data_IF_780423578908
#
_entry.id   IF_780423578908
#
_cell.length_a   1.000
_cell.length_b   1.000
_cell.length_c   1.000
_cell.angle_alpha   90.00
_cell.angle_beta   90.00
_cell.angle_gamma   90.00
#
_symmetry.space_group_name_H-M   'P 1'
#
loop_
_entity.id
_entity.type
_entity.pdbx_description
1 polymer ?
#
# COMPACT_ATOMS: atom_id res chain seq x y z
N UNK A 1 -29.50 2.21 6.26
CA UNK A 1 -28.61 2.02 4.93
C UNK A 1 -27.68 1.05 4.91
N UNK A 2 -27.69 -0.15 3.88
CA UNK A 2 -26.59 -1.13 4.36
C UNK A 2 -25.02 -0.56 3.87
N UNK A 3 -24.20 -1.10 4.72
CA UNK A 3 -23.02 -0.61 4.55
C UNK A 3 -22.00 -1.14 3.11
N UNK A 4 -21.28 -0.09 2.53
CA UNK A 4 -20.29 -1.03 1.49
C UNK A 4 -18.94 -0.68 2.13
N UNK A 5 -18.93 -0.65 3.41
CA UNK A 5 -17.44 -0.83 4.10
C UNK A 5 -16.90 -2.15 4.06
N UNK A 6 -15.66 -2.28 3.32
CA UNK A 6 -15.03 -3.91 3.39
C UNK A 6 -14.28 -3.81 4.49
N UNK A 7 -13.23 -2.61 4.49
CA UNK A 7 -11.93 -3.00 5.92
C UNK A 7 -12.00 -1.32 6.03
N UNK A 8 -11.26 -1.21 7.45
CA UNK A 8 -11.53 0.11 8.35
C UNK A 8 -10.03 -0.29 8.93
N UNK A 9 -9.19 0.78 9.23
CA UNK A 9 -8.86 1.08 10.19
C UNK A 9 -8.59 2.36 10.61
N UNK A 10 -8.67 2.66 12.33
CA UNK A 10 -8.41 3.79 13.16
C UNK A 10 -7.45 3.97 13.68
N UNK A 11 -7.07 5.40 13.75
CA UNK A 11 -6.50 6.16 14.56
C UNK A 11 -7.15 6.94 15.87
N UNK A 12 -6.42 7.53 16.44
CA UNK A 12 -7.24 8.49 17.62
C UNK A 12 -8.38 9.22 17.13
N UNK A 13 -8.44 9.99 16.54
CA UNK A 13 -9.38 11.07 15.73
C UNK A 13 -9.59 11.12 14.25
N UNK A 14 -9.07 9.52 13.54
CA UNK A 14 -9.29 9.27 12.40
C UNK A 14 -9.27 8.03 12.13
N UNK A 15 -10.37 8.04 11.29
CA UNK A 15 -10.52 6.99 10.45
C UNK A 15 -10.61 6.17 8.75
N UNK A 16 -9.93 5.52 8.65
CA UNK A 16 -9.74 4.83 6.81
C UNK A 16 -10.58 3.89 6.57
N UNK A 17 -11.52 3.73 6.06
CA UNK A 17 -11.85 2.75 5.26
C UNK A 17 -12.09 2.67 3.61
N UNK A 18 -11.68 1.13 2.82
CA UNK A 18 -12.20 0.93 1.78
C UNK A 18 -13.78 0.38 1.76
N UNK A 19 -14.32 0.90 0.89
CA UNK A 19 -15.45 0.16 0.12
C UNK A 19 -15.83 0.15 -1.50
N UNK A 20 -16.81 -0.64 -1.44
CA UNK A 20 -17.15 -1.24 -2.66
C UNK A 20 -17.30 -0.26 -3.52
N UNK A 21 -17.32 0.07 -4.70
CA UNK A 21 -17.48 0.45 -5.91
C UNK A 21 -17.37 -0.24 -7.09
N UNK A 22 -17.17 -1.76 -6.96
CA UNK A 22 -17.19 -2.72 -7.93
C UNK A 22 -18.52 -2.50 -8.89
N UNK A 23 -18.56 -2.58 -10.57
CA UNK A 23 -19.14 -2.19 -11.20
C UNK A 23 -18.82 -3.47 -12.38
N UNK A 24 -20.11 -4.09 -12.47
CA UNK A 24 -19.65 -5.98 -13.28
C UNK A 24 -20.01 -4.92 -14.88
N UNK A 25 -19.27 -5.40 -15.65
CA UNK A 25 -19.19 -5.11 -17.09
C UNK A 25 -20.50 -5.23 -17.80
N UNK A 26 -20.80 -4.76 -18.84
CA UNK A 26 -21.94 -4.90 -20.13
C UNK A 26 -21.91 -6.76 -20.28
N UNK A 27 -22.71 -7.07 -20.70
CA UNK A 27 -22.80 -8.22 -21.43
C UNK A 27 -22.12 -8.69 -22.16
N UNK A 28 -22.39 -7.47 -23.33
CA UNK A 28 -21.10 -7.52 -24.05
C UNK A 28 -19.60 -7.35 -24.45
N UNK A 29 -19.41 -6.67 -23.47
CA UNK A 29 -18.26 -6.73 -23.06
C UNK A 29 -17.68 -7.74 -21.65
N UNK A 30 -18.29 -8.71 -21.66
CA UNK A 30 -17.96 -9.90 -20.03
C UNK A 30 -16.58 -10.20 -20.07
N UNK A 31 -15.95 -9.93 -20.82
CA UNK A 31 -14.65 -10.21 -20.43
C UNK A 31 -13.94 -9.62 -19.85
N UNK A 32 -14.39 -8.50 -20.26
CA UNK A 32 -13.77 -7.54 -18.80
C UNK A 32 -13.82 -7.78 -17.73
N UNK A 33 -15.03 -8.49 -17.55
CA UNK A 33 -15.72 -8.43 -16.24
C UNK A 33 -16.03 -7.57 -15.14
N UNK A 34 -15.24 -6.63 -15.24
CA UNK A 34 -15.29 -5.17 -14.33
C UNK A 34 -15.99 -4.16 -15.38
N UNK A 35 -16.43 -3.42 -15.08
CA UNK A 35 -17.38 -1.90 -16.14
C UNK A 35 -15.82 -0.97 -16.15
N UNK A 36 -15.28 -0.73 -17.72
CA UNK A 36 -14.29 -0.35 -18.09
C UNK A 36 -14.17 1.63 -18.51
N UNK A 37 -15.24 1.98 -18.15
CA UNK A 37 -15.57 3.04 -18.25
C UNK A 37 -16.07 3.94 -19.96
N UNK A 38 -16.31 4.90 -20.32
CA UNK A 38 -16.52 5.23 -21.30
C UNK A 38 -17.78 5.57 -21.79
N UNK A 39 -17.84 5.44 -23.48
CA UNK A 39 -19.57 6.19 -23.52
C UNK A 39 -20.33 5.23 -23.78
N UNK A 40 -20.03 4.31 -24.26
CA UNK A 40 -20.94 3.01 -24.70
C UNK A 40 -20.70 1.35 -23.04
N UNK A 41 -19.95 1.99 -22.39
CA UNK A 41 -19.45 0.95 -21.58
C UNK A 41 -19.91 1.48 -20.22
N UNK A 42 -20.24 0.29 -19.04
CA UNK A 42 -20.11 0.55 -18.07
C UNK A 42 -19.70 1.14 -17.30
N UNK A 43 -19.58 2.22 -16.16
CA UNK A 43 -18.16 2.69 -15.53
C UNK A 43 -17.21 2.33 -14.56
N UNK A 44 -16.29 2.46 -14.71
CA UNK A 44 -15.03 2.00 -13.88
C UNK A 44 -15.28 1.75 -12.56
N UNK A 45 -14.76 0.16 -12.93
CA UNK A 45 -15.15 -0.23 -10.85
C UNK A 45 -14.08 0.22 -10.44
N UNK A 46 -13.94 0.31 -8.73
CA UNK A 46 -12.99 0.92 -7.92
C UNK A 46 -13.55 0.16 -7.00
N UNK A 47 -12.37 0.84 -6.03
CA UNK A 47 -12.48 0.59 -4.93
C UNK A 47 -11.80 2.18 -4.13
N UNK A 48 -13.54 2.64 -3.46
CA UNK A 48 -13.57 3.76 -2.71
C UNK A 48 -12.50 3.63 -1.34
N UNK A 49 -11.63 4.73 -1.23
CA UNK A 49 -10.31 4.85 0.13
C UNK A 49 -11.43 6.34 0.48
N UNK A 50 -11.65 6.23 1.83
CA UNK A 50 -12.21 6.91 2.50
C UNK A 50 -11.97 7.46 4.15
N UNK A 51 -11.24 8.98 4.26
CA UNK A 51 -10.74 9.24 5.28
C UNK A 51 -11.75 10.32 6.33
N UNK A 52 -12.10 9.56 7.37
CA UNK A 52 -12.74 10.63 8.04
C UNK A 52 -12.12 11.19 9.24
N UNK A 53 -12.13 12.73 9.02
CA UNK A 53 -10.94 13.00 10.41
C UNK A 53 -11.79 13.71 11.28
N UNK A 54 -11.66 13.45 12.20
CA UNK A 54 -12.82 13.82 13.97
C UNK A 54 -11.59 15.08 14.71
N UNK A 55 -10.28 15.59 14.05
CA UNK A 55 -9.48 16.36 14.97
C UNK A 55 -9.73 18.00 15.13
N UNK A 56 -11.20 18.35 14.26
CA UNK A 56 -11.09 19.83 13.88
C UNK A 56 -12.42 19.60 15.69
N UNK A 57 -12.97 21.12 16.06
CA UNK A 57 -13.72 21.89 17.19
C UNK A 57 -15.07 21.75 16.52
N UNK A 58 -14.90 20.88 15.18
CA UNK A 58 -16.28 20.89 14.53
C UNK A 58 -17.03 19.81 13.78
N UNK A 59 -17.78 19.53 12.94
CA UNK A 59 -18.30 18.68 11.70
C UNK A 59 -16.53 17.77 11.26
N UNK A 60 -17.47 16.68 11.35
CA UNK A 60 -15.92 15.86 10.84
C UNK A 60 -16.17 16.07 9.25
N UNK A 61 -14.60 16.14 9.27
CA UNK A 61 -14.37 16.35 7.61
C UNK A 61 -13.85 15.09 6.77
N UNK A 62 -14.30 14.64 5.67
CA UNK A 62 -14.22 13.28 4.97
C UNK A 62 -13.65 13.36 3.27
N UNK A 63 -12.66 12.95 3.10
CA UNK A 63 -12.40 13.15 1.96
C UNK A 63 -12.07 11.67 1.65
N UNK A 64 -12.40 11.84 0.08
CA UNK A 64 -12.47 10.20 -0.70
C UNK A 64 -11.56 9.83 -1.90
N UNK A 65 -10.67 9.27 -2.48
CA UNK A 65 -10.13 8.75 -3.69
C UNK A 65 -10.59 7.14 -4.11
N UNK A 66 -10.57 7.05 -5.60
CA UNK A 66 -11.36 5.87 -6.19
C UNK A 66 -9.79 5.30 -6.49
N UNK A 67 -9.88 4.22 -6.10
CA UNK A 67 -8.53 2.90 -6.66
C UNK A 67 -9.16 1.99 -7.21
N UNK A 68 -8.39 1.96 -8.69
CA UNK A 68 -9.03 1.04 -9.82
C UNK A 68 -8.59 -0.48 -9.17
N UNK A 69 -9.72 -1.57 -9.43
CA UNK A 69 -9.14 -3.02 -8.94
C UNK A 69 -7.80 -3.41 -9.44
N UNK A 70 -7.36 -2.87 -10.34
CA UNK A 70 -5.30 -3.39 -10.78
C UNK A 70 -4.25 -2.38 -9.68
N UNK A 71 -4.69 -1.13 -9.56
CA UNK A 71 -4.20 -0.82 -8.35
C UNK A 71 -4.30 -0.99 -7.30
N UNK A 72 -5.13 -1.68 -6.56
CA UNK A 72 -5.51 -2.03 -5.63
C UNK A 72 -4.85 -3.46 -4.98
N UNK A 73 -4.76 -4.18 -6.08
CA UNK A 73 -4.06 -5.38 -6.50
C UNK A 73 -2.38 -5.16 -6.74
N UNK A 74 -1.84 -3.82 -7.24
CA UNK A 74 -0.32 -3.63 -7.27
C UNK A 74 -0.07 -2.79 -5.99
N UNK A 75 -0.90 -2.17 -5.46
CA UNK A 75 -0.83 -2.06 -3.81
C UNK A 75 -0.53 -2.88 -2.92
N UNK A 76 -1.25 -3.39 -2.67
CA UNK A 76 -1.52 -4.81 -2.27
C UNK A 76 -0.15 -5.72 -1.78
N UNK A 77 0.07 -5.67 -3.16
CA UNK A 77 1.56 -6.79 -3.27
C UNK A 77 2.81 -5.99 -2.84
N UNK A 78 2.87 -4.69 -3.21
CA UNK A 78 3.92 -4.01 -2.71
C UNK A 78 3.89 -3.30 -0.81
N UNK A 79 2.78 -3.82 -0.35
CA UNK A 79 2.54 -4.04 1.11
C UNK A 79 3.09 -5.06 1.59
N UNK A 80 2.33 -6.40 1.15
CA UNK A 80 3.28 -7.44 1.14
C UNK A 80 4.36 -7.87 1.53
N UNK A 81 5.24 -7.40 0.17
CA UNK A 81 6.42 -7.46 0.15
C UNK A 81 7.34 -6.60 1.20
N UNK A 82 6.69 -5.24 1.40
CA UNK A 82 7.05 -4.85 2.85
C UNK A 82 6.87 -5.17 4.17
N UNK A 83 6.09 -5.51 4.28
CA UNK A 83 5.65 -6.44 5.90
C UNK A 83 6.18 -7.57 5.81
N UNK A 84 6.56 -8.60 4.65
CA UNK A 84 7.13 -9.46 4.51
C UNK A 84 8.80 -9.57 4.79
N UNK A 85 9.03 -8.86 3.61
CA UNK A 85 10.77 -8.78 3.67
C UNK A 85 11.47 -8.46 4.68
N UNK A 86 10.86 -7.63 5.36
CA UNK A 86 11.39 -7.20 6.83
C UNK A 86 11.44 -8.31 7.73
N UNK A 87 11.00 -10.08 7.81
CA UNK A 87 11.62 -10.71 8.60
C UNK A 87 12.83 -11.12 8.00
N UNK A 88 13.63 -10.65 6.71
CA UNK A 88 14.64 -11.47 5.83
C UNK A 88 16.05 -10.45 5.70
N UNK A 89 15.52 -9.20 6.34
CA UNK A 89 16.29 -8.47 6.48
C UNK A 89 16.98 -8.16 7.75
N UNK A 90 15.58 -8.64 8.90
CA UNK A 90 16.71 -8.83 10.28
C UNK A 90 17.87 -9.67 10.45
N UNK A 91 18.51 -9.81 9.29
CA UNK A 91 19.99 -10.49 9.66
C UNK A 91 20.91 -9.34 10.08
N UNK A 92 21.43 -9.10 11.60
CA UNK A 92 22.09 -8.84 11.97
C UNK A 92 22.95 -8.17 11.59
N UNK A 93 23.38 -6.71 11.01
CA UNK A 93 24.64 -6.25 10.15
C UNK A 93 25.80 -5.88 11.22
N UNK A 94 26.83 -6.09 10.86
CA UNK A 94 28.05 -5.83 11.44
C UNK A 94 29.26 -5.68 10.78
N UNK A 95 30.09 -4.45 10.94
CA UNK A 95 30.89 -4.29 9.95
C UNK A 95 32.11 -5.09 10.03
N UNK A 96 32.96 -4.67 9.39
CA UNK A 96 34.52 -5.85 9.30
C UNK A 96 35.36 -5.64 10.80
N UNK A 97 35.40 -4.36 10.96
CA UNK A 97 35.71 -4.08 12.84
C UNK A 97 34.93 -5.15 13.51
N UNK A 98 33.64 -4.75 13.75
CA UNK A 98 32.72 -5.85 14.43
C UNK A 98 33.21 -6.92 14.59
N UNK A 99 33.04 -7.49 13.57
CA UNK A 99 33.75 -9.02 12.99
C UNK A 99 35.12 -9.60 13.87
N UNK A 100 36.09 -8.31 13.55
CA UNK A 100 37.05 -8.98 13.80
C UNK A 100 36.66 -8.78 15.59
N UNK A 101 36.59 -7.41 16.02
CA UNK A 101 36.58 -8.06 17.38
C UNK A 101 36.14 -8.87 18.17
N UNK A 102 34.87 -9.38 17.60
CA UNK A 102 34.16 -10.76 18.53
C UNK A 102 35.12 -11.76 17.75
N UNK A 103 36.16 -12.02 17.07
CA UNK A 103 36.92 -13.01 16.71
C UNK A 103 37.76 -12.76 17.66
N UNK A 104 38.43 -11.53 18.30
CA UNK A 104 39.09 -11.60 19.62
C UNK A 104 38.39 -11.60 20.56
N UNK A 105 37.32 -11.74 20.93
CA UNK A 105 36.78 -11.91 22.21
C UNK A 105 36.58 -13.10 22.25
N UNK A 106 36.71 -13.89 20.88
CA UNK A 106 36.37 -15.18 20.88
C UNK A 106 37.54 -15.98 21.79
N UNK A 107 38.74 -15.69 20.58
CA UNK A 107 40.21 -16.31 21.02
C UNK A 107 40.19 -16.07 22.74
N UNK A 108 40.14 -14.45 22.62
CA UNK A 108 40.28 -14.27 24.67
C UNK A 108 39.94 -15.00 25.61
N UNK A 109 38.39 -15.58 25.13
CA UNK A 109 37.83 -16.67 26.08
C UNK A 109 38.43 -18.22 25.81
N UNK A 110 38.48 -18.49 24.79
CA UNK A 110 39.16 -20.14 24.18
C UNK A 110 40.58 -19.98 24.98
N UNK A 111 41.38 -18.98 24.86
CA UNK A 111 42.65 -19.22 25.77
C UNK A 111 42.49 -19.11 27.17
N UNK A 112 41.97 -17.95 28.03
CA UNK A 112 41.24 -18.40 28.90
C UNK A 112 40.97 -19.64 29.99
N UNK A 113 39.56 -20.36 28.85
CA UNK A 113 39.35 -21.48 29.30
C UNK A 113 40.41 -22.78 29.17
N UNK A 114 41.61 -22.74 28.16
CA UNK A 114 42.25 -23.35 28.08
C UNK A 114 43.51 -23.62 29.45
N UNK A 115 43.56 -22.31 29.60
CA UNK A 115 44.61 -21.60 30.88
C UNK A 115 44.01 -22.28 32.20
N UNK A 116 42.77 -21.83 32.03
CA UNK A 116 41.84 -22.51 33.35
C UNK A 116 41.80 -23.84 33.90
N UNK A 117 41.75 -24.28 32.38
CA UNK A 117 42.12 -25.89 32.74
C UNK A 117 43.22 -26.46 33.64
N UNK A 118 44.82 -25.53 32.94
CA UNK A 118 45.71 -25.93 33.60
C UNK A 118 46.00 -25.52 35.12
N UNK A 119 44.81 -24.60 35.51
CA UNK A 119 44.96 -23.38 37.07
C UNK A 119 43.69 -23.96 37.40
N UNK A 120 42.81 -24.64 36.93
CA UNK A 120 41.47 -25.20 38.31
C UNK A 120 41.05 -23.80 37.92
N UNK A 121 40.99 -22.81 37.52
CA UNK A 121 40.07 -21.78 37.57
C UNK A 121 40.58 -20.55 36.31
N UNK A 122 39.36 -20.05 36.09
CA UNK A 122 39.40 -19.68 34.88
C UNK A 122 39.63 -17.90 35.06
N UNK A 123 40.68 -17.29 34.22
CA UNK A 123 40.83 -15.45 34.45
C UNK A 123 39.65 -14.79 34.58
N UNK A 124 39.11 -14.31 35.40
CA UNK A 124 38.08 -13.36 35.46
C UNK A 124 38.20 -11.38 34.53
N UNK A 125 39.74 -11.48 34.38
CA UNK A 125 40.08 -10.56 33.88
C UNK A 125 40.05 -10.73 32.44
N UNK A 126 40.07 -11.91 32.25
CA UNK A 126 39.89 -12.50 30.00
C UNK A 126 38.56 -12.45 29.99
N UNK A 127 37.73 -12.85 30.79
CA UNK A 127 35.80 -12.57 31.11
C UNK A 127 35.85 -11.35 30.88
N UNK A 128 36.05 -10.59 31.54
CA UNK A 128 36.06 -9.02 31.76
C UNK A 128 36.16 -8.49 30.54
N UNK A 129 37.01 -9.08 30.16
CA UNK A 129 37.77 -8.15 28.68
C UNK A 129 37.28 -8.52 27.60
N UNK A 130 37.35 -9.69 27.23
CA UNK A 130 35.84 -10.18 26.48
C UNK A 130 34.52 -9.86 26.75
N UNK A 131 33.74 -9.58 27.79
CA UNK A 131 32.77 -9.02 28.01
C UNK A 131 32.35 -7.54 27.50
N UNK A 132 33.65 -6.65 27.50
CA UNK A 132 33.80 -5.05 27.02
C UNK A 132 33.61 -5.13 25.55
N UNK A 133 34.48 -6.09 25.08
CA UNK A 133 34.32 -5.85 23.57
C UNK A 133 33.02 -6.53 22.96
N UNK A 134 32.20 -7.68 23.51
CA UNK A 134 30.71 -8.32 23.28
C UNK A 134 29.95 -6.85 23.63
N UNK A 135 29.74 -6.07 24.48
CA UNK A 135 29.02 -4.87 24.79
C UNK A 135 29.60 -3.98 24.22
N UNK A 136 30.75 -3.33 23.60
CA UNK A 136 31.43 -2.94 22.48
C UNK A 136 30.46 -2.78 20.79
N UNK A 137 30.68 -4.23 20.83
CA UNK A 137 29.96 -5.06 19.27
C UNK A 137 28.41 -4.55 19.21
N UNK A 138 27.68 -5.08 20.92
CA UNK A 138 26.60 -5.30 20.81
C UNK A 138 25.93 -3.63 20.67
N UNK A 139 26.71 -2.67 20.67
CA UNK A 139 25.94 -1.29 21.17
C UNK A 139 26.58 -1.31 19.64
N UNK A 140 27.14 -1.46 18.53
CA UNK A 140 26.74 -0.81 16.76
C UNK A 140 26.06 -2.05 16.23
N UNK A 141 25.85 -3.40 16.71
CA UNK A 141 24.64 -4.17 15.94
C UNK A 141 23.65 -3.07 15.51
N UNK A 142 23.37 -2.76 13.90
CA UNK A 142 22.20 -2.62 14.14
C UNK A 142 21.63 -3.39 12.94
N UNK A 143 20.68 -3.90 13.09
CA UNK A 143 19.60 -4.27 12.03
C UNK A 143 19.90 -3.47 10.94
N UNK A 144 20.15 -3.96 9.46
CA UNK A 144 19.73 -2.96 8.45
C UNK A 144 18.76 -2.80 8.39
N UNK A 145 17.69 -1.96 8.83
CA UNK A 145 16.57 -1.28 8.42
C UNK A 145 16.86 -0.53 7.22
N UNK A 146 17.36 -1.32 6.20
CA UNK A 146 16.99 -0.82 4.70
C UNK A 146 15.53 -1.03 4.50
N UNK A 147 15.24 0.44 4.86
CA UNK A 147 13.36 0.51 4.58
C UNK A 147 13.51 0.78 3.40
N UNK A 148 12.29 -0.68 2.72
CA UNK A 148 11.67 -0.20 1.75
C UNK A 148 11.12 1.13 1.84
N UNK A 149 11.26 1.96 0.91
CA UNK A 149 10.74 3.07 0.81
C UNK A 149 9.60 2.58 -0.44
N UNK A 150 8.21 3.15 0.02
CA UNK A 150 7.26 2.79 -1.33
C UNK A 150 6.40 4.39 -1.72
N UNK A 151 6.36 4.84 -2.27
CA UNK A 151 4.98 6.28 -3.01
C UNK A 151 4.35 5.61 -4.14
N UNK A 152 2.91 5.63 -4.07
CA UNK A 152 2.07 5.62 -4.68
C UNK A 152 1.16 6.79 -4.77
N UNK A 153 1.42 7.38 -6.01
CA UNK A 153 0.34 8.58 -6.35
C UNK A 153 -0.21 8.18 -7.78
N UNK A 154 -1.50 9.00 -7.33
CA UNK A 154 -2.32 9.11 -8.10
C UNK A 154 -3.27 10.36 -8.40
N UNK A 155 -3.40 10.89 -9.51
CA UNK A 155 -4.06 12.60 -9.50
C UNK A 155 -4.92 11.83 -10.34
N UNK A 156 -6.73 12.33 -10.17
CA UNK A 156 -7.77 12.51 -11.01
C UNK A 156 -8.02 13.76 -11.39
N UNK A 157 -8.75 14.12 -12.88
CA UNK A 157 -9.64 15.01 -12.83
C UNK A 157 -10.65 14.88 -13.03
N UNK A 158 -11.45 15.37 -13.47
CA UNK A 158 -12.78 15.15 -13.39
C UNK A 158 -12.69 16.65 -14.48
N UNK A 159 -12.87 16.21 -15.55
CA UNK A 159 -13.23 17.26 -17.09
C UNK A 159 -14.95 18.02 -16.99
N UNK A 160 -15.87 16.40 -16.44
CA UNK A 160 -16.68 16.71 -17.03
C UNK A 160 -17.66 17.95 -15.97
N UNK A 161 -17.40 17.58 -14.80
CA UNK A 161 -17.73 18.54 -14.11
C UNK A 161 -17.11 19.93 -14.03
N UNK A 162 -16.28 20.16 -14.91
CA UNK A 162 -15.54 21.69 -15.05
C UNK A 162 -16.40 22.74 -14.78
N UNK A 163 -16.16 23.73 -13.88
CA UNK A 163 -17.11 25.35 -13.80
C UNK A 163 -16.22 26.04 -14.35
N UNK A 164 -16.10 27.61 -15.03
CA UNK A 164 -15.52 28.71 -14.35
C UNK A 164 -13.85 27.61 -15.54
N UNK A 165 -13.67 27.40 -16.25
CA UNK A 165 -12.08 27.01 -16.89
C UNK A 165 -11.59 25.67 -15.88
N UNK A 166 -11.87 25.84 -14.59
CA UNK A 166 -11.55 24.71 -13.72
C UNK A 166 -12.35 23.55 -13.50
N UNK A 167 -11.42 22.59 -12.95
CA UNK A 167 -11.88 20.76 -12.88
C UNK A 167 -11.94 20.72 -11.06
N UNK A 168 -12.67 19.65 -11.00
CA UNK A 168 -11.97 19.04 -9.83
C UNK A 168 -10.99 18.17 -9.99
N UNK A 169 -9.82 18.01 -8.70
CA UNK A 169 -8.78 17.29 -8.67
C UNK A 169 -9.08 16.35 -7.99
N UNK A 170 -8.62 15.47 -7.67
CA UNK A 170 -8.87 14.17 -6.57
C UNK A 170 -7.23 13.32 -6.88
N UNK A 171 -6.15 13.73 -5.58
CA UNK A 171 -5.05 13.19 -5.51
C UNK A 171 -5.23 11.99 -4.49
N UNK A 172 -4.86 10.78 -4.61
CA UNK A 172 -4.53 9.76 -3.33
C UNK A 172 -2.99 9.31 -3.57
N UNK A 173 -2.01 9.67 -2.21
CA UNK A 173 -1.07 9.72 -1.49
C UNK A 173 -1.04 8.29 -0.84
N UNK A 174 0.18 7.00 -1.29
CA UNK A 174 -0.03 5.91 0.24
C UNK A 174 1.33 6.19 0.01
N UNK A 175 1.81 6.55 1.13
CA UNK A 175 3.78 6.28 1.25
C UNK A 175 4.01 5.66 2.68
N UNK A 176 5.27 4.34 2.58
CA UNK A 176 5.84 3.68 3.55
C UNK A 176 7.36 4.50 4.11
N UNK A 177 6.86 5.03 5.42
CA UNK A 177 8.11 5.77 6.03
C UNK A 177 8.61 5.06 7.54
N UNK A 178 9.48 3.82 6.89
CA UNK A 178 9.67 2.96 8.30
C UNK A 178 10.69 3.51 9.23
N UNK A 179 11.04 4.60 8.90
CA UNK A 179 11.77 5.86 10.41
C UNK A 179 10.94 7.02 10.55
N UNK A 180 11.25 7.55 11.74
CA UNK A 180 10.74 8.91 12.22
C UNK A 180 11.64 9.25 13.20
N UNK A 181 12.37 10.42 12.84
CA UNK A 181 13.25 11.34 13.40
C UNK A 181 14.25 9.61 14.09
N UNK A 182 14.86 9.23 13.26
CA UNK A 182 15.77 8.07 13.60
C UNK A 182 15.36 6.69 14.60
N UNK A 183 13.93 6.14 14.77
CA UNK A 183 13.39 5.79 15.36
C UNK A 183 12.74 4.72 14.44
N UNK A 184 12.43 3.54 14.71
CA UNK A 184 11.03 2.71 14.05
C UNK A 184 10.19 3.16 14.03
N UNK A 185 9.24 3.45 13.05
CA UNK A 185 8.36 4.02 13.17
C UNK A 185 6.77 3.48 13.33
N UNK A 186 5.72 2.93 14.41
CA UNK A 186 4.68 2.03 15.09
C UNK A 186 3.99 2.14 13.45
N UNK A 187 3.68 2.78 13.18
CA UNK A 187 2.99 3.93 11.91
C UNK A 187 3.19 4.15 10.86
N UNK A 188 4.23 2.88 9.99
CA UNK A 188 5.03 3.68 8.80
C UNK A 188 4.40 4.02 7.46
N UNK A 189 3.32 3.42 7.19
CA UNK A 189 1.99 3.86 6.41
C UNK A 189 1.41 5.11 6.35
N UNK A 190 1.25 6.08 5.65
CA UNK A 190 0.63 7.19 5.57
C UNK A 190 -0.29 7.51 4.32
N UNK A 191 -1.62 7.28 4.20
CA UNK A 191 -2.75 7.88 3.34
C UNK A 191 -3.07 9.12 3.27
N UNK A 192 -2.99 9.50 2.48
CA UNK A 192 -3.22 10.74 1.97
C UNK A 192 -4.39 11.31 1.15
N UNK A 193 -5.25 11.83 1.33
CA UNK A 193 -6.20 12.52 0.30
C UNK A 193 -6.45 13.59 0.18
N UNK A 194 -6.22 14.44 -1.21
CA UNK A 194 -6.37 15.68 -1.39
C UNK A 194 -7.53 16.19 -2.66
N UNK A 195 -8.40 16.71 -2.15
CA UNK A 195 -9.32 17.05 -3.36
C UNK A 195 -9.52 18.82 -3.39
N UNK A 196 -9.65 19.28 -4.42
CA UNK A 196 -9.06 20.64 -4.86
C UNK A 196 -9.90 20.45 -6.33
N UNK A 197 -9.84 22.23 -6.81
CA UNK A 197 -10.34 22.84 -8.02
C UNK A 197 -8.69 23.26 -8.66
N UNK A 198 -8.68 23.11 -9.93
CA UNK A 198 -7.53 23.34 -10.77
C UNK A 198 -7.59 23.55 -12.45
N UNK A 199 -7.14 25.00 -12.75
CA UNK A 199 -7.35 24.94 -14.01
C UNK A 199 -6.80 24.02 -15.15
N UNK A 200 -7.38 23.74 -16.13
CA UNK A 200 -7.51 22.61 -17.10
C UNK A 200 -6.13 22.97 -18.14
N UNK A 201 -5.47 21.86 -18.45
CA UNK A 201 -4.14 22.06 -19.20
C UNK A 201 -4.72 21.36 -20.46
N UNK A 202 -5.34 21.10 -21.64
CA UNK A 202 -5.53 21.02 -22.83
C UNK A 202 -4.23 20.52 -23.86
N UNK A 203 -3.39 19.11 -23.65
CA UNK A 203 -2.56 19.23 -24.52
C UNK A 203 -3.20 18.56 -26.02
N UNK A 204 -1.92 18.79 -26.98
CA UNK A 204 -2.42 18.24 -28.45
C UNK A 204 -1.91 16.66 -28.24
N UNK A 205 -3.46 16.08 -28.84
CA UNK A 205 -3.91 14.63 -28.76
C UNK A 205 -4.95 14.70 -27.97
N UNK A 206 -5.84 15.46 -27.18
CA UNK A 206 -7.13 15.61 -26.64
C UNK A 206 -6.73 14.28 -24.85
N UNK A 207 -5.23 14.58 -24.82
CA UNK A 207 -5.32 14.15 -23.27
C UNK A 207 -5.29 15.81 -22.63
N UNK A 208 -6.22 15.65 -21.33
CA UNK A 208 -6.65 16.81 -20.22
C UNK A 208 -6.10 16.58 -19.44
N UNK A 209 -5.03 17.47 -18.99
CA UNK A 209 -4.57 17.24 -16.99
C UNK A 209 -4.60 18.92 -16.72
N UNK A 210 -4.25 18.85 -15.57
CA UNK A 210 -4.45 20.45 -14.26
C UNK A 210 -3.29 21.59 -14.61
N UNK A 211 -3.44 22.38 -14.36
CA UNK A 211 -2.35 23.15 -13.46
C UNK A 211 -2.16 23.15 -12.12
N UNK A 212 -1.63 22.86 -11.91
CA UNK A 212 -0.72 22.12 -10.46
C UNK A 212 -0.52 23.30 -9.92
N UNK A 213 0.24 24.68 -10.32
CA UNK A 213 0.62 26.08 -9.69
C UNK A 213 -0.58 26.64 -9.56
N UNK A 214 -2.17 26.28 -9.58
CA UNK A 214 -3.69 26.77 -9.86
C UNK A 214 -4.54 25.65 -8.85
N UNK A 215 -3.84 24.65 -8.79
CA UNK A 215 -4.63 23.97 -7.34
C UNK A 215 -5.26 24.50 -6.21
N UNK A 216 -6.04 24.80 -6.05
CA UNK A 216 -6.82 25.35 -4.70
C UNK A 216 -7.61 24.10 -4.10
N UNK A 217 -6.68 23.40 -3.16
CA UNK A 217 -7.06 22.34 -1.90
C UNK A 217 -8.62 22.53 -1.32
N UNK A 218 -9.44 22.49 -1.66
CA UNK A 218 -10.53 22.31 -0.84
C UNK A 218 -10.97 21.75 0.24
N UNK A 219 -10.38 20.02 0.26
CA UNK A 219 -10.56 19.30 1.40
C UNK A 219 -8.87 18.62 1.06
N UNK A 220 -8.65 18.13 2.91
CA UNK A 220 -7.26 17.18 2.50
C UNK A 220 -7.66 16.22 4.29
N UNK A 221 -7.34 14.86 4.24
CA UNK A 221 -6.65 14.35 5.17
C UNK A 221 -6.15 13.83 5.36
N UNK A 222 -5.13 12.92 6.05
CA UNK A 222 -4.34 11.84 5.85
C UNK A 222 -4.31 10.92 7.44
N UNK A 223 -3.96 9.71 7.37
CA UNK A 223 -3.56 8.91 8.36
C UNK A 223 -2.31 8.27 8.25
N UNK A 224 -1.65 7.70 9.46
CA UNK A 224 -0.53 6.70 9.57
C UNK A 224 -1.35 5.64 10.25
N UNK A 225 -1.18 4.55 9.97
CA UNK A 225 -1.30 3.10 9.99
C UNK A 225 -0.24 2.36 10.34
N UNK A 226 -0.69 0.86 10.86
CA UNK A 226 0.35 0.03 11.22
C UNK A 226 0.81 -1.07 10.05
N UNK A 227 2.04 -1.57 9.76
CA UNK A 227 2.23 -2.42 8.90
C UNK A 227 0.74 -3.33 8.82
N UNK A 228 0.28 -3.88 10.27
CA UNK A 228 -0.55 -5.20 10.26
C UNK A 228 -1.92 -4.25 9.70
N UNK A 229 -2.15 -3.31 9.78
CA UNK A 229 -3.24 -2.77 9.62
C UNK A 229 -3.85 -2.57 8.14
N UNK A 230 -2.46 -2.17 7.53
CA UNK A 230 -2.66 -2.13 6.11
C UNK A 230 -2.57 -3.55 5.29
N UNK A 231 -2.10 -4.05 5.38
CA UNK A 231 -1.89 -5.31 5.36
C UNK A 231 -3.31 -6.55 5.55
N UNK A 232 -3.80 -6.22 6.24
CA UNK A 232 -4.87 -6.87 6.46
C UNK A 232 -6.24 -5.74 5.77
N UNK A 233 -6.04 -4.40 5.69
CA UNK A 233 -6.90 -4.35 4.95
C UNK A 233 -6.73 -4.58 3.42
N UNK A 234 -5.66 -3.89 2.80
CA UNK A 234 -5.67 -4.47 1.05
C UNK A 234 -5.67 -6.29 0.94
N UNK A 235 -5.28 -6.96 2.12
CA UNK A 235 -6.08 -8.24 1.90
C UNK A 235 -7.06 -8.80 1.47
N UNK A 236 -8.19 -8.18 2.71
CA UNK A 236 -9.42 -7.95 2.59
C UNK A 236 -10.20 -7.57 1.65
N UNK A 237 -9.96 -7.00 1.07
CA UNK A 237 -10.04 -5.94 -0.20
C UNK A 237 -9.74 -6.73 -1.45
N UNK A 238 -8.71 -7.50 -1.41
CA UNK A 238 -8.38 -8.54 -2.53
C UNK A 238 -9.17 -9.72 -2.48
N UNK A 239 -9.52 -10.30 -0.85
CA UNK A 239 -10.39 -11.22 -1.20
C UNK A 239 -11.98 -10.60 -1.41
N UNK A 240 -12.60 -9.99 -0.90
CA UNK A 240 -13.19 -9.55 -1.29
C UNK A 240 -13.60 -9.32 -2.36
N UNK A 241 -12.95 -8.32 -3.59
CA UNK A 241 -12.94 -8.68 -5.39
C UNK A 241 -12.98 -10.02 -6.12
N UNK A 242 -12.21 -11.09 -5.21
CA UNK A 242 -12.49 -12.18 -5.69
C UNK A 242 -13.60 -12.97 -5.72
N UNK A 243 -14.62 -12.50 -4.22
CA UNK A 243 -15.42 -13.16 -4.02
C UNK A 243 -16.76 -12.60 -4.69
N UNK A 244 -16.57 -11.46 -4.96
CA UNK A 244 -17.45 -10.61 -5.82
C UNK A 244 -17.23 -10.70 -7.36
N UNK A 245 -16.10 -11.31 -7.81
CA UNK A 245 -15.74 -11.62 -9.30
C UNK A 245 -16.62 -13.09 -9.47
N UNK A 246 -16.50 -13.80 -8.47
CA UNK A 246 -16.67 -15.33 -8.34
C UNK A 246 -18.42 -15.15 -8.31
N UNK A 247 -18.82 -14.50 -7.76
CA UNK A 247 -20.19 -14.52 -7.45
C UNK A 247 -21.50 -13.65 -8.30
N UNK A 248 -20.67 -12.84 -8.64
CA UNK A 248 -21.56 -11.67 -9.86
C UNK A 248 -20.78 -11.50 -11.18
N UNK A 249 -19.46 -11.97 -11.03
CA UNK A 249 -18.78 -11.67 -12.83
C UNK A 249 -18.97 -13.15 -13.56
N UNK A 250 -18.84 -14.22 -12.83
CA UNK A 250 -19.31 -15.19 -13.30
C UNK A 250 -20.34 -15.88 -14.15
N UNK A 251 -22.05 -15.47 -13.69
CA UNK A 251 -22.85 -15.64 -14.37
C UNK A 251 -23.04 -14.71 -15.59
N UNK A 252 -22.57 -13.31 -15.43
CA UNK A 252 -22.10 -12.08 -16.84
C UNK A 252 -21.01 -12.97 -17.76
N UNK A 253 -20.13 -13.63 -17.15
CA UNK A 253 -19.24 -14.00 -18.14
C UNK A 253 -20.19 -15.29 -19.27
N UNK A 254 -21.09 -16.17 -17.95
CA UNK A 254 -21.72 -17.28 -18.90
C UNK A 254 -22.66 -16.54 -19.95
N UNK A 255 -23.47 -15.91 -19.62
CA UNK A 255 -24.05 -15.57 -20.50
C UNK A 255 -23.75 -14.30 -21.70
N UNK A 256 -22.49 -13.81 -21.10
CA UNK A 256 -21.94 -13.09 -22.93
C UNK A 256 -21.18 -14.10 -23.57
N UNK A 257 -20.81 -15.63 -23.01
CA UNK A 257 -19.99 -16.48 -23.61
C UNK A 257 -21.52 -17.22 -24.86
N UNK A 258 -22.38 -17.38 -24.04
CA UNK A 258 -23.77 -18.33 -24.94
C UNK A 258 -24.41 -17.10 -25.77
N UNK A 259 -24.32 -15.60 -25.75
CA UNK A 259 -24.39 -14.50 -26.56
C UNK A 259 -23.75 -14.81 -27.66
N UNK A 260 -22.08 -14.56 -27.39
CA UNK A 260 -21.32 -14.85 -28.39
C UNK A 260 -21.49 -16.00 -29.51
N UNK A 261 -21.47 -17.24 -28.75
CA UNK A 261 -22.07 -18.19 -29.85
C UNK A 261 -23.48 -18.44 -30.75
N UNK A 262 -24.77 -17.68 -30.41
CA UNK A 262 -25.55 -17.47 -30.77
C UNK A 262 -25.50 -16.46 -32.20
N UNK A 263 -24.79 -15.48 -32.06
CA UNK A 263 -24.55 -14.18 -32.77
C UNK A 263 -23.60 -15.30 -33.73
N UNK A 264 -22.53 -15.98 -33.56
CA UNK A 264 -21.62 -16.64 -34.42
C UNK A 264 -22.56 -17.53 -35.07
N UNK A 265 -23.46 -18.57 -35.07
CA UNK A 265 -24.22 -19.09 -35.50
C UNK A 265 -25.44 -18.76 -36.53
N UNK A 266 -25.83 -17.39 -35.97
CA UNK A 266 -26.80 -16.71 -37.34
C UNK A 266 -25.58 -16.01 -38.41
N UNK A 267 -24.63 -15.87 -37.89
CA UNK A 267 -23.91 -15.08 -38.84
C UNK A 267 -23.30 -16.21 -39.59
N UNK A 268 -22.73 -17.73 -39.60
CA UNK A 268 -22.51 -18.58 -40.72
C UNK A 268 -24.08 -18.96 -41.39
N UNK A 269 -25.55 -19.20 -40.65
CA UNK A 269 -26.68 -19.37 -41.13
C UNK A 269 -27.21 -18.34 -42.42
N UNK A 270 -26.58 -16.93 -42.30
CA UNK A 270 -26.95 -16.21 -43.20
C UNK A 270 -25.89 -16.49 -44.27
N UNK A 271 -24.80 -16.98 -44.59
CA UNK A 271 -23.72 -17.19 -45.72
C UNK A 271 -23.87 -18.33 -46.06
N UNK A 272 -24.66 -19.17 -45.81
CA UNK A 272 -25.37 -20.82 -46.45
C UNK A 272 -26.17 -20.20 -47.80
#
# INVERSE_FOLDING_TARGET
>A
MISTIIAKSNSLNKVVDLRDKLILSKTEDYAQMHGIGGKDHNPNSTIQCMICDYSGSGNSKSVSANISVDKVYYIAEQIKKIVFKQDESDKLSITAKEKSDLGVAYKTLINAIREGKSANAVSLDAVHKAAQILVSVGKGITSPIEGYDFTYSQDKVDVYSKKDGKAPVNKLLITHQPMYKGKKSNYPWCIKITNGVADIIEKEGGTVNYNAKTLNVTNEAFINISNEDIYRMFTRTIRYIETWENAVVLPNVINGLKQREEERREYNNNRS
#
